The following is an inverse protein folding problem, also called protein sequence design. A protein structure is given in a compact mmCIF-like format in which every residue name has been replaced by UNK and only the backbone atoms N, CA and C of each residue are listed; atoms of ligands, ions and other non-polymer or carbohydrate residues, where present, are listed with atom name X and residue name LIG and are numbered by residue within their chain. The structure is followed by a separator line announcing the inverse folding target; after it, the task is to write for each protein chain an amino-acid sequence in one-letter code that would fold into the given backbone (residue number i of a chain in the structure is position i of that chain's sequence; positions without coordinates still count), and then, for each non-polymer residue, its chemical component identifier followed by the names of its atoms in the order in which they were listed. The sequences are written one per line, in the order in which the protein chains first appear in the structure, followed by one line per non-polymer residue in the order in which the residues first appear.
data_IF_496505919730
#
_entry.id   IF_496505919730
#
_cell.length_a   1.000
_cell.length_b   1.000
_cell.length_c   1.000
_cell.angle_alpha   90.00
_cell.angle_beta   90.00
_cell.angle_gamma   90.00
#
_symmetry.space_group_name_H-M   'P 1'
#
loop_
_entity.id
_entity.type
_entity.pdbx_description
1 polymer ?
#
# COMPACT_ATOMS: atom_id res chain seq x y z
N UNK A 1 -2.16 5.28 -34.42
CA UNK A 1 -1.33 6.14 -33.33
C UNK A 1 -1.67 5.72 -32.03
N UNK A 2 -1.52 5.17 -31.44
CA UNK A 2 -1.69 4.25 -30.13
C UNK A 2 -1.36 5.35 -29.08
N UNK A 3 -2.39 6.09 -28.48
CA UNK A 3 -2.36 6.77 -27.25
C UNK A 3 -2.00 5.57 -26.40
N UNK A 4 -0.77 5.65 -25.75
CA UNK A 4 -0.56 5.07 -24.75
C UNK A 4 -0.63 5.78 -23.15
N UNK A 5 -1.60 5.48 -22.62
CA UNK A 5 -2.22 6.37 -21.20
C UNK A 5 -1.00 5.94 -19.80
N UNK A 6 0.32 6.07 -20.72
CA UNK A 6 1.21 6.03 -19.28
C UNK A 6 0.84 6.82 -17.85
N UNK A 7 0.62 6.26 -16.85
CA UNK A 7 1.15 6.96 -15.49
C UNK A 7 2.58 7.10 -15.66
N UNK A 8 2.94 8.19 -15.43
CA UNK A 8 4.63 8.72 -15.89
C UNK A 8 4.57 9.88 -14.69
N UNK A 9 4.66 9.10 -13.35
CA UNK A 9 5.03 9.60 -12.67
C UNK A 9 6.54 9.69 -12.13
N UNK A 10 7.56 10.62 -11.61
CA UNK A 10 8.95 11.11 -11.51
C UNK A 10 9.69 9.44 -11.76
N UNK A 11 9.50 8.24 -11.46
CA UNK A 11 10.02 6.91 -11.71
C UNK A 11 10.42 6.53 -13.52
N UNK A 12 9.52 7.04 -14.24
CA UNK A 12 9.54 6.71 -15.86
C UNK A 12 9.67 7.51 -16.46
N UNK A 13 10.88 7.62 -17.97
CA UNK A 13 11.08 8.12 -18.46
C UNK A 13 11.14 6.99 -20.08
N UNK A 14 10.24 7.71 -20.93
CA UNK A 14 10.22 7.07 -21.75
C UNK A 14 10.50 8.38 -22.80
N UNK A 15 11.55 7.85 -24.32
CA UNK A 15 12.33 8.21 -24.68
C UNK A 15 11.28 8.55 -26.08
N UNK A 16 11.19 9.59 -26.48
CA UNK A 16 10.61 10.40 -28.08
C UNK A 16 9.34 10.94 -28.13
N UNK A 17 8.50 11.13 -26.23
CA UNK A 17 7.51 12.07 -26.37
C UNK A 17 7.56 13.71 -26.78
N UNK A 18 7.20 13.86 -27.04
CA UNK A 18 7.01 15.19 -28.07
C UNK A 18 5.98 15.69 -27.71
N UNK A 19 4.56 15.59 -26.97
CA UNK A 19 3.34 15.79 -26.62
C UNK A 19 2.43 15.38 -25.43
N UNK A 20 2.54 16.36 -24.63
CA UNK A 20 1.79 15.84 -23.26
C UNK A 20 0.64 16.37 -23.04
N UNK A 21 -0.80 15.75 -22.58
CA UNK A 21 -1.98 16.60 -22.40
C UNK A 21 -1.62 16.50 -20.95
N UNK A 22 -1.87 17.28 -19.74
CA UNK A 22 -2.52 17.61 -18.48
C UNK A 22 -3.91 17.87 -18.22
N UNK A 23 -4.59 16.97 -17.48
CA UNK A 23 -5.62 17.55 -17.41
C UNK A 23 -5.49 18.02 -15.59
N UNK A 24 -4.70 18.25 -15.11
CA UNK A 24 -4.56 18.56 -14.03
C UNK A 24 -4.86 18.00 -12.51
N UNK A 25 -5.12 17.06 -12.90
CA UNK A 25 -5.71 15.88 -11.76
C UNK A 25 -5.13 15.01 -11.49
N UNK A 26 -4.87 14.48 -10.01
CA UNK A 26 -4.25 13.12 -9.50
C UNK A 26 -4.97 12.69 -8.50
N UNK A 27 -4.59 11.18 -8.75
CA UNK A 27 -5.26 10.29 -7.29
C UNK A 27 -4.34 10.50 -6.06
N UNK A 28 -4.35 10.62 -5.22
CA UNK A 28 -3.57 10.68 -3.61
C UNK A 28 -4.46 10.14 -2.84
N UNK A 29 -3.87 9.25 -2.04
CA UNK A 29 -4.19 8.90 -0.74
C UNK A 29 -4.27 9.63 0.41
N UNK A 30 -5.35 9.83 1.36
CA UNK A 30 -5.75 10.77 2.27
C UNK A 30 -6.13 10.18 2.95
N UNK A 31 -5.38 10.17 4.52
CA UNK A 31 -5.97 9.58 6.14
C UNK A 31 -7.01 10.56 6.52
N UNK A 32 -8.35 10.78 7.16
CA UNK A 32 -9.51 11.11 7.75
C UNK A 32 -8.90 10.66 9.25
N UNK A 33 -8.76 11.41 9.99
CA UNK A 33 -8.33 10.95 11.40
C UNK A 33 -9.88 10.86 11.94
N UNK A 34 -11.10 11.54 11.57
CA UNK A 34 -12.34 11.40 12.53
C UNK A 34 -12.52 9.86 12.16
N UNK A 35 -12.37 9.61 10.98
CA UNK A 35 -12.92 8.47 10.18
C UNK A 35 -12.16 7.21 10.86
N UNK A 36 -10.87 7.48 10.89
CA UNK A 36 -9.41 6.84 11.06
C UNK A 36 -9.44 5.58 9.73
N UNK A 37 -9.78 6.35 9.02
CA UNK A 37 -10.00 5.51 7.68
C UNK A 37 -8.66 6.26 6.33
N UNK A 38 -7.85 5.46 5.57
CA UNK A 38 -7.29 6.05 4.04
C UNK A 38 -8.16 5.95 3.37
N UNK A 39 -8.72 6.85 2.45
CA UNK A 39 -9.03 7.05 1.00
C UNK A 39 -8.41 7.35 -0.37
N UNK A 40 -8.42 6.66 -0.93
CA UNK A 40 -8.09 7.46 -2.34
C UNK A 40 -8.84 8.62 -2.94
N UNK A 41 -8.47 9.89 -3.28
CA UNK A 41 -9.08 11.02 -3.33
C UNK A 41 -8.90 11.62 -4.96
N UNK A 42 -9.03 12.05 -5.44
CA UNK A 42 -8.69 12.96 -6.38
C UNK A 42 -8.79 14.36 -6.26
N UNK A 43 -7.32 14.93 -6.52
CA UNK A 43 -7.13 16.41 -6.40
C UNK A 43 -6.18 16.70 -6.94
N UNK A 44 -6.55 18.34 -7.43
CA UNK A 44 -5.70 19.15 -8.35
C UNK A 44 -3.76 18.80 -7.79
N UNK A 45 -3.56 18.73 -9.15
CA UNK A 45 -2.31 18.15 -8.73
C UNK A 45 -1.67 19.89 -8.38
N UNK A 46 -0.41 19.96 -7.67
CA UNK A 46 0.98 20.92 -7.59
C UNK A 46 1.09 21.11 -8.91
N UNK A 47 1.45 22.64 -8.97
CA UNK A 47 2.15 23.36 -9.53
C UNK A 47 3.70 22.71 -10.30
N UNK A 48 4.49 22.26 -9.00
CA UNK A 48 5.75 22.14 -9.64
C UNK A 48 5.17 20.46 -10.22
N UNK A 49 4.48 19.41 -9.99
CA UNK A 49 3.78 18.23 -10.48
C UNK A 49 3.33 18.93 -12.04
N UNK A 50 2.88 19.83 -12.53
CA UNK A 50 2.43 20.33 -13.69
C UNK A 50 3.64 20.68 -14.22
N UNK A 51 4.69 21.12 -13.74
CA UNK A 51 5.66 21.35 -14.57
C UNK A 51 6.76 19.98 -14.59
N UNK A 52 6.69 19.75 -13.98
CA UNK A 52 7.20 18.44 -14.32
C UNK A 52 6.84 17.42 -15.08
N UNK A 53 5.21 17.53 -15.60
CA UNK A 53 5.05 16.83 -16.55
C UNK A 53 4.97 17.82 -18.05
N UNK A 54 5.20 18.84 -17.92
CA UNK A 54 5.57 19.55 -19.20
C UNK A 54 6.48 19.72 -19.70
N UNK A 55 7.43 19.20 -18.58
CA UNK A 55 8.86 18.64 -18.91
C UNK A 55 9.35 17.18 -19.43
N UNK A 56 8.11 16.53 -19.61
CA UNK A 56 8.45 15.46 -19.71
C UNK A 56 8.62 15.69 -21.67
N UNK A 57 7.50 16.22 -22.05
CA UNK A 57 7.58 17.06 -23.72
C UNK A 57 8.96 17.64 -24.20
N UNK A 58 9.84 17.59 -23.28
CA UNK A 58 10.85 18.55 -23.94
C UNK A 58 12.43 18.11 -23.58
N UNK A 59 12.44 16.38 -23.09
CA UNK A 59 13.72 15.90 -23.18
C UNK A 59 13.99 15.08 -24.39
N UNK A 60 13.78 14.75 -25.71
CA UNK A 60 14.15 15.04 -26.72
C UNK A 60 14.49 16.05 -27.88
N UNK A 61 14.16 17.00 -27.56
CA UNK A 61 13.18 18.09 -28.19
C UNK A 61 12.65 18.71 -28.03
N UNK A 62 12.25 20.25 -28.85
CA UNK A 62 11.28 21.26 -28.58
C UNK A 62 9.83 20.20 -28.28
N UNK A 63 9.14 20.21 -27.46
CA UNK A 63 7.84 19.56 -27.21
C UNK A 63 6.80 20.54 -26.72
N UNK A 64 5.54 20.09 -26.35
CA UNK A 64 4.53 21.07 -26.29
C UNK A 64 3.51 20.41 -25.62
N UNK A 65 2.95 20.92 -24.15
CA UNK A 65 2.31 20.28 -23.22
C UNK A 65 0.96 21.17 -23.72
N UNK A 66 -0.04 20.53 -23.34
CA UNK A 66 -1.47 21.16 -23.33
C UNK A 66 -2.17 21.00 -21.85
N UNK A 67 -2.45 21.75 -21.36
CA UNK A 67 -2.74 22.04 -20.23
C UNK A 67 -4.29 22.09 -20.31
N UNK A 68 -5.51 21.14 -19.81
CA UNK A 68 -7.02 20.89 -19.96
C UNK A 68 -7.24 22.36 -18.29
N UNK A 69 -6.92 23.03 -18.38
CA UNK A 69 -7.38 23.92 -17.28
C UNK A 69 -6.36 25.46 -17.42
N UNK A 70 -7.39 26.57 -17.06
CA UNK A 70 -7.03 28.01 -17.00
C UNK A 70 -5.94 27.99 -16.76
N UNK A 71 -4.92 29.76 -16.92
CA UNK A 71 -3.78 30.01 -16.32
C UNK A 71 -4.11 30.48 -14.96
N UNK A 72 -4.86 31.27 -15.38
CA UNK A 72 -6.08 31.29 -13.57
C UNK A 72 -5.67 29.95 -12.88
N UNK A 73 -6.86 29.40 -12.71
CA UNK A 73 -6.58 28.16 -12.23
C UNK A 73 -5.08 27.19 -11.61
N UNK A 74 -4.19 27.82 -12.61
CA UNK A 74 -2.99 27.28 -12.43
C UNK A 74 -2.22 28.13 -11.22
N UNK A 75 -2.34 29.37 -11.50
CA UNK A 75 -2.01 30.15 -10.34
C UNK A 75 -2.25 30.54 -9.13
N UNK A 76 -3.83 30.62 -9.18
CA UNK A 76 -4.49 30.70 -7.65
C UNK A 76 -4.84 29.84 -7.36
N UNK A 77 -5.53 28.41 -7.91
CA UNK A 77 -6.10 27.43 -7.40
C UNK A 77 -5.30 26.07 -7.19
N UNK A 78 -4.78 26.01 -7.76
CA UNK A 78 -3.27 24.81 -7.83
C UNK A 78 -1.75 25.51 -6.62
N UNK A 79 -1.72 24.53 -5.35
CA UNK A 79 -0.65 24.50 -4.43
C UNK A 79 0.44 25.05 -4.95
N UNK A 80 1.51 25.24 -4.90
CA UNK A 80 2.67 25.58 -5.49
C UNK A 80 3.32 24.08 -4.83
N UNK A 81 3.40 23.64 -4.31
CA UNK A 81 4.13 21.88 -3.72
C UNK A 81 3.04 21.18 -3.62
N UNK A 82 3.26 20.00 -3.70
CA UNK A 82 2.49 19.02 -2.81
C UNK A 82 3.14 18.54 -1.36
N UNK A 83 1.62 18.78 -0.80
CA UNK A 83 1.61 18.40 1.08
C UNK A 83 2.65 17.21 1.24
N UNK A 84 3.50 17.37 2.10
CA UNK A 84 4.23 16.20 2.41
C UNK A 84 3.69 14.71 2.59
N UNK A 85 4.14 13.81 2.29
CA UNK A 85 3.09 12.25 2.72
C UNK A 85 2.91 12.43 4.39
N UNK A 86 3.69 12.55 5.16
CA UNK A 86 3.70 12.70 6.31
C UNK A 86 2.66 13.02 7.21
N UNK A 87 2.29 14.40 6.47
CA UNK A 87 0.87 14.64 6.78
C UNK A 87 -0.44 14.13 6.55
N UNK A 88 -0.40 13.22 5.57
CA UNK A 88 -1.38 12.95 4.53
C UNK A 88 -1.86 11.19 5.16
N UNK A 89 -0.78 10.68 5.69
CA UNK A 89 -0.99 9.09 5.47
C UNK A 89 -1.39 9.03 7.16
N UNK A 90 -1.87 7.83 7.52
CA UNK A 90 -1.95 7.32 8.95
C UNK A 90 -0.65 6.68 9.43
N UNK A 91 -0.48 7.21 10.23
CA UNK A 91 0.98 7.35 10.74
C UNK A 91 1.55 5.94 12.06
N UNK A 92 -0.08 4.78 11.83
CA UNK A 92 0.19 4.06 13.20
C UNK A 92 1.60 2.82 12.43
N UNK A 93 2.08 3.20 11.46
CA UNK A 93 3.51 1.52 11.08
C UNK A 93 4.61 3.03 11.37
N UNK A 94 4.68 4.19 11.45
CA UNK A 94 5.43 5.10 11.73
C UNK A 94 5.71 5.58 12.92
N UNK A 95 4.61 5.36 13.78
CA UNK A 95 4.38 5.81 15.11
C UNK A 95 5.20 4.01 15.83
N UNK A 96 4.86 2.68 15.24
CA UNK A 96 5.53 1.51 15.89
C UNK A 96 6.41 1.70 15.65
N UNK A 97 7.18 2.24 14.35
CA UNK A 97 8.62 2.28 14.28
C UNK A 97 9.65 3.11 15.01
N UNK A 98 9.07 3.86 15.15
CA UNK A 98 9.51 5.25 16.02
C UNK A 98 10.12 4.57 17.28
N UNK A 99 9.03 4.52 18.27
CA UNK A 99 8.49 3.74 19.55
C UNK A 99 9.89 2.50 19.78
N UNK A 100 9.77 1.69 18.27
CA UNK A 100 10.84 0.55 18.27
C UNK A 100 12.54 0.71 18.27
N UNK A 101 12.41 2.24 17.75
CA UNK A 101 13.69 2.87 17.59
C UNK A 101 13.99 3.45 19.12
N UNK A 102 12.75 3.24 20.07
CA UNK A 102 13.44 4.08 21.73
C UNK A 102 13.17 5.36 22.13
N UNK A 103 12.27 6.19 20.48
CA UNK A 103 11.88 7.44 20.37
C UNK A 103 10.42 7.73 21.95
N UNK A 104 10.87 8.06 22.84
CA UNK A 104 10.21 8.30 24.07
C UNK A 104 8.91 9.54 23.35
N UNK A 105 9.13 10.79 22.95
CA UNK A 105 8.80 11.50 22.98
C UNK A 105 8.33 11.73 21.52
N UNK A 106 7.61 11.65 20.98
CA UNK A 106 7.24 11.71 19.14
C UNK A 106 7.00 12.95 19.07
N UNK A 107 6.35 14.16 20.09
CA UNK A 107 5.56 15.32 20.20
C UNK A 107 7.05 16.61 19.77
N UNK A 108 7.58 16.01 20.50
CA UNK A 108 8.89 16.66 20.32
C UNK A 108 10.04 16.39 19.69
N UNK A 109 9.63 14.93 18.49
CA UNK A 109 10.91 14.62 17.40
C UNK A 109 10.47 15.82 16.16
N UNK A 110 12.49 16.12 15.90
CA UNK A 110 12.70 16.30 15.13
C UNK A 110 12.04 16.40 13.56
N UNK A 111 10.81 16.34 13.01
CA UNK A 111 10.37 16.04 11.65
C UNK A 111 10.74 17.19 10.99
N UNK A 112 11.67 16.95 9.54
CA UNK A 112 11.31 18.37 8.61
C UNK A 112 10.15 18.53 8.29
N UNK A 113 8.90 18.06 8.54
CA UNK A 113 7.99 18.31 7.70
C UNK A 113 6.64 17.15 8.95
N UNK A 114 6.48 18.27 9.74
CA UNK A 114 5.64 17.64 11.53
C UNK A 114 4.45 17.34 10.72
N UNK A 115 4.32 15.88 11.13
CA UNK A 115 2.27 15.46 10.94
C UNK A 115 1.76 16.05 11.77
N UNK A 116 0.22 16.40 11.54
CA UNK A 116 -0.66 17.29 12.53
C UNK A 116 -0.46 16.40 14.05
N UNK A 117 -0.74 16.79 14.72
CA UNK A 117 -0.73 16.34 16.81
C UNK A 117 -1.48 15.59 16.58
N UNK A 118 -2.92 15.75 16.18
CA UNK A 118 -4.06 15.22 16.23
C UNK A 118 -3.60 13.38 15.23
N UNK A 119 -2.93 13.80 14.13
CA UNK A 119 -2.62 12.19 13.61
C UNK A 119 -1.97 11.16 14.34
N UNK A 120 -0.75 11.91 15.27
CA UNK A 120 0.27 11.32 16.09
C UNK A 120 -0.57 10.07 17.53
N UNK A 121 -1.26 11.49 18.00
CA UNK A 121 -2.32 11.05 18.96
C UNK A 121 -3.50 9.89 18.59
N UNK A 122 -3.99 10.01 17.81
CA UNK A 122 -4.55 8.80 17.33
C UNK A 122 -4.31 7.78 16.56
N UNK A 123 -3.18 7.68 16.29
CA UNK A 123 -2.22 6.17 15.91
C UNK A 123 -1.53 5.84 17.02
N UNK A 124 -1.23 6.77 17.89
CA UNK A 124 -0.87 6.42 19.12
C UNK A 124 -2.17 5.54 20.39
N UNK A 125 -3.59 5.89 19.83
CA UNK A 125 -4.12 5.56 20.72
C UNK A 125 -4.98 4.34 20.11
N UNK A 126 -4.64 4.24 18.53
CA UNK A 126 -4.96 3.04 17.78
C UNK A 126 -4.18 1.72 18.09
N UNK A 127 -2.61 2.13 18.09
CA UNK A 127 -1.79 0.92 18.61
C UNK A 127 -1.98 0.69 20.28
N UNK A 128 -2.72 1.29 20.85
CA UNK A 128 -2.58 1.51 22.60
C UNK A 128 -4.01 0.12 22.36
N UNK A 129 -4.95 0.44 21.98
CA UNK A 129 -5.96 -0.25 21.53
C UNK A 129 -5.54 -1.80 21.05
N UNK A 130 -4.73 -1.52 19.72
CA UNK A 130 -4.56 -3.16 19.71
C UNK A 130 -3.52 -3.88 20.60
N UNK A 131 -2.57 -3.20 21.45
CA UNK A 131 -2.31 -3.85 22.84
C UNK A 131 -1.07 -3.78 22.32
N UNK A 132 -0.21 -3.16 21.01
CA UNK A 132 0.54 -2.85 20.66
C UNK A 132 1.89 -1.51 21.83
N UNK A 133 0.44 -0.74 22.01
CA UNK A 133 1.25 -0.54 23.21
C UNK A 133 1.24 -0.14 24.60
N UNK A 134 1.56 0.03 25.77
CA UNK A 134 1.44 0.23 26.94
C UNK A 134 0.63 1.29 27.60
N UNK A 135 -0.10 1.68 28.81
CA UNK A 135 -0.70 2.88 29.21
C UNK A 135 -0.02 3.76 28.93
N UNK A 136 1.54 3.77 29.42
CA UNK A 136 2.79 4.87 29.72
C UNK A 136 3.44 5.00 27.96
N UNK A 137 2.80 4.53 26.98
CA UNK A 137 3.33 5.02 25.68
C UNK A 137 4.89 4.26 25.52
N UNK A 138 5.17 2.69 25.63
CA UNK A 138 5.89 2.04 25.74
C UNK A 138 5.42 0.68 24.97
N UNK A 139 6.43 -0.13 24.16
CA UNK A 139 5.96 -1.10 23.33
C UNK A 139 5.90 -2.16 24.19
N UNK A 140 4.65 -3.01 23.62
CA UNK A 140 4.38 -4.36 24.30
C UNK A 140 5.29 -5.11 23.82
N UNK A 141 5.60 -6.92 24.55
CA UNK A 141 6.47 -7.89 23.79
C UNK A 141 5.23 -8.02 22.04
N UNK A 142 3.86 -7.55 22.14
CA UNK A 142 2.91 -7.85 20.89
C UNK A 142 3.79 -6.70 19.84
N UNK A 143 3.93 -5.40 20.60
CA UNK A 143 4.64 -4.32 19.38
C UNK A 143 5.39 -4.73 19.03
N UNK A 144 6.54 -5.45 19.80
CA UNK A 144 7.68 -6.06 19.50
C UNK A 144 8.04 -6.61 18.14
N UNK A 145 6.96 -7.75 18.13
CA UNK A 145 6.96 -8.77 17.02
C UNK A 145 5.96 -8.34 15.80
N UNK A 146 5.29 -7.14 16.49
CA UNK A 146 4.39 -6.71 14.94
C UNK A 146 5.09 -5.61 14.26
N UNK A 147 6.58 -5.17 14.52
CA UNK A 147 7.32 -4.79 13.76
C UNK A 147 8.55 -4.90 12.69
N UNK A 148 8.49 -6.29 12.77
CA UNK A 148 9.00 -7.41 12.46
C UNK A 148 8.18 -7.37 10.73
N UNK A 149 7.10 -7.15 10.91
CA UNK A 149 6.22 -7.64 9.64
C UNK A 149 5.89 -6.42 8.84
N UNK A 150 6.08 -5.92 7.29
CA UNK A 150 6.23 -5.20 6.84
C UNK A 150 4.58 -5.31 6.25
N UNK A 151 3.41 -5.11 7.38
CA UNK A 151 1.81 -5.00 6.96
C UNK A 151 1.67 -4.41 8.61
N UNK A 152 0.06 -3.13 7.76
CA UNK A 152 -0.41 -2.56 9.19
C UNK A 152 -0.68 -3.13 10.00
N UNK A 153 -0.69 -2.22 11.78
CA UNK A 153 -0.76 -3.10 12.57
C UNK A 153 -1.58 -3.85 13.37
N UNK A 154 -2.83 -3.79 12.53
CA UNK A 154 -4.62 -4.80 12.71
C UNK A 154 -4.13 -6.28 11.92
N UNK A 155 -3.17 -5.67 10.93
CA UNK A 155 -3.38 -7.60 10.15
C UNK A 155 -1.91 -8.18 10.69
N UNK A 156 -0.79 -7.15 10.95
CA UNK A 156 0.11 -7.71 12.10
C UNK A 156 -0.33 -8.19 13.24
N UNK A 157 -1.35 -7.90 14.12
CA UNK A 157 -1.87 -8.28 14.84
C UNK A 157 -2.33 -9.92 14.96
N UNK A 158 -3.62 -9.65 13.96
CA UNK A 158 -4.04 -10.95 13.11
C UNK A 158 -3.53 -12.01 13.09
N UNK A 159 -2.33 -11.85 12.07
CA UNK A 159 -1.62 -12.82 11.97
C UNK A 159 -0.99 -13.79 13.21
N UNK A 160 -0.14 -12.64 14.15
CA UNK A 160 0.62 -12.99 15.26
C UNK A 160 -0.40 -14.05 16.06
N UNK A 161 -2.13 -13.22 16.27
CA UNK A 161 -3.01 -13.73 17.08
C UNK A 161 -3.70 -15.09 16.45
N UNK A 162 -3.57 -15.58 15.14
CA UNK A 162 -3.81 -16.78 13.92
C UNK A 162 -2.91 -17.44 14.42
N UNK A 163 -1.28 -17.41 14.24
CA UNK A 163 -0.58 -18.49 15.47
C UNK A 163 -0.53 -18.79 16.48
N UNK A 164 -1.20 -17.96 17.24
CA UNK A 164 -1.51 -18.18 18.82
C UNK A 164 -2.60 -19.11 18.71
N UNK A 165 -3.28 -19.14 18.06
CA UNK A 165 -5.13 -20.03 18.07
C UNK A 165 -4.69 -21.26 16.97
N UNK A 166 -3.34 -21.31 16.64
CA UNK A 166 -3.37 -22.45 15.86
C UNK A 166 -3.99 -22.46 14.01
N UNK A 167 -4.66 -21.39 13.61
CA UNK A 167 -5.29 -21.18 12.50
C UNK A 167 -4.66 -20.00 11.59
N UNK A 168 -3.19 -20.37 11.64
CA UNK A 168 -2.42 -19.66 11.01
C UNK A 168 -2.68 -19.56 9.23
N UNK A 169 -2.71 -20.39 8.56
CA UNK A 169 -3.26 -20.89 7.57
C UNK A 169 -4.04 -19.85 6.80
N UNK A 170 -5.28 -19.78 7.24
CA UNK A 170 -6.49 -19.50 6.91
C UNK A 170 -6.34 -17.85 7.07
N UNK A 171 -5.73 -17.54 8.20
CA UNK A 171 -5.46 -15.96 8.74
C UNK A 171 -4.26 -15.78 7.32
N UNK A 172 -3.35 -16.74 7.25
CA UNK A 172 -2.07 -15.59 6.36
C UNK A 172 -3.20 -15.83 5.05
N UNK A 173 -3.71 -16.80 4.67
CA UNK A 173 -4.37 -16.48 3.22
C UNK A 173 -5.44 -15.04 3.18
N UNK A 174 -6.40 -14.60 4.25
CA UNK A 174 -7.03 -13.64 4.61
C UNK A 174 -5.91 -12.25 4.40
N UNK A 175 -4.96 -12.36 5.13
CA UNK A 175 -4.31 -11.61 5.60
C UNK A 175 -3.53 -10.98 3.66
N UNK A 176 -3.40 -12.24 3.51
CA UNK A 176 -2.36 -11.56 2.01
C UNK A 176 -3.30 -11.40 1.35
N UNK A 177 -4.79 -11.69 1.05
CA UNK A 177 -5.84 -11.17 0.24
C UNK A 177 -6.10 -9.41 0.50
N UNK A 178 -5.66 -8.92 1.91
CA UNK A 178 -6.62 -7.95 2.59
C UNK A 178 -5.11 -6.98 1.82
N UNK A 179 -4.30 -7.44 2.11
CA UNK A 179 -2.85 -6.61 1.83
C UNK A 179 -2.90 -5.82 0.58
N UNK A 180 -3.83 -6.32 -0.61
CA UNK A 180 -3.54 -5.80 -1.76
C UNK A 180 -4.75 -5.24 -2.46
N UNK A 181 -4.72 -4.62 -3.33
CA UNK A 181 -6.14 -4.09 -3.77
C UNK A 181 -7.54 -5.05 -4.37
N UNK A 182 -8.45 -4.80 -4.22
CA UNK A 182 -9.74 -5.59 -4.66
C UNK A 182 -9.48 -6.36 -5.99
N UNK A 183 -9.08 -7.70 -5.97
CA UNK A 183 -9.14 -8.57 -7.21
C UNK A 183 -10.69 -8.35 -7.64
N UNK A 184 -11.71 -7.55 -7.44
CA UNK A 184 -12.87 -7.88 -7.73
C UNK A 184 -13.30 -6.64 -9.17
N UNK A 185 -13.11 -7.12 -10.32
CA UNK A 185 -13.32 -6.64 -11.49
C UNK A 185 -14.76 -6.39 -11.64
N UNK A 186 -15.13 -5.12 -11.64
CA UNK A 186 -16.68 -4.12 -12.06
C UNK A 186 -16.76 -3.47 -13.21
N UNK A 187 -16.99 -4.55 -14.56
CA UNK A 187 -17.40 -3.77 -16.00
C UNK A 187 -18.53 -3.22 -15.66
N UNK A 188 -18.66 -1.95 -16.24
CA UNK A 188 -19.71 -1.20 -16.34
C UNK A 188 -20.80 -1.58 -17.35
N UNK A 189 -20.65 -2.51 -18.07
CA UNK A 189 -21.44 -3.61 -18.87
C UNK A 189 -22.41 -4.70 -18.23
N UNK A 190 -21.62 -4.92 -17.42
CA UNK A 190 -22.15 -6.30 -16.67
C UNK A 190 -22.23 -6.06 -14.91
N UNK A 191 -22.75 -4.93 -14.53
CA UNK A 191 -22.82 -4.82 -13.03
C UNK A 191 -23.76 -5.65 -12.54
N UNK A 192 -25.21 -6.05 -13.07
CA UNK A 192 -25.46 -6.96 -12.21
C UNK A 192 -25.14 -7.99 -12.18
N UNK A 193 -24.55 -8.75 -12.86
CA UNK A 193 -23.62 -10.44 -12.79
C UNK A 193 -22.67 -10.26 -11.83
N UNK A 194 -21.72 -9.22 -11.78
CA UNK A 194 -20.96 -8.88 -10.75
C UNK A 194 -21.32 -9.20 -9.55
N UNK A 195 -22.19 -8.19 -9.12
CA UNK A 195 -23.04 -8.26 -7.55
C UNK A 195 -23.35 -9.25 -7.65
N UNK A 196 -23.95 -10.15 -8.45
CA UNK A 196 -24.50 -11.53 -8.10
C UNK A 196 -23.10 -12.42 -7.54
N UNK A 197 -21.84 -12.61 -8.39
CA UNK A 197 -20.77 -13.07 -7.35
C UNK A 197 -20.24 -12.93 -6.90
N UNK A 198 -20.44 -11.09 -6.14
CA UNK A 198 -19.64 -10.85 -4.80
C UNK A 198 -20.73 -10.60 -3.73
N UNK A 199 -22.15 -11.26 -3.73
CA UNK A 199 -22.71 -11.27 -2.37
C UNK A 199 -22.98 -12.18 -1.24
N UNK A 200 -21.91 -13.34 -1.41
CA UNK A 200 -21.22 -13.48 -0.31
C UNK A 200 -20.56 -13.19 0.49
N UNK A 201 -20.28 -13.29 2.02
CA UNK A 201 -19.45 -11.82 3.12
C UNK A 201 -18.08 -11.86 2.48
N UNK A 202 -17.73 -10.65 2.40
CA UNK A 202 -15.99 -10.27 1.46
C UNK A 202 -15.45 -11.15 2.54
N UNK A 203 -14.89 -11.52 3.39
CA UNK A 203 -13.98 -12.43 3.50
C UNK A 203 -14.05 -13.45 2.93
N UNK A 204 -15.08 -14.58 2.62
CA UNK A 204 -15.40 -16.07 2.35
C UNK A 204 -14.80 -15.83 0.53
N UNK A 205 -15.82 -14.83 0.05
CA UNK A 205 -15.48 -14.12 -1.38
C UNK A 205 -14.09 -14.24 -2.03
N UNK A 206 -13.73 -13.87 -1.47
CA UNK A 206 -11.94 -13.38 -1.19
C UNK A 206 -11.22 -14.77 -1.00
N UNK A 207 -11.21 -15.78 -0.02
CA UNK A 207 -10.53 -17.16 -0.33
C UNK A 207 -11.00 -18.24 -1.57
N UNK A 208 -12.20 -18.47 -2.07
CA UNK A 208 -12.45 -19.14 -2.92
C UNK A 208 -11.64 -18.66 -3.95
N UNK A 209 -10.85 -17.79 -4.61
CA UNK A 209 -10.23 -17.67 -5.92
C UNK A 209 -8.87 -18.33 -5.52
N UNK A 210 -8.62 -18.06 -4.25
CA UNK A 210 -6.97 -17.89 -3.74
C UNK A 210 -7.17 -19.67 -3.89
N UNK A 211 -7.57 -20.17 -3.30
CA UNK A 211 -8.06 -21.72 -2.74
C UNK A 211 -7.88 -22.39 -4.26
N UNK A 212 -8.83 -21.66 -5.05
CA UNK A 212 -8.52 -22.44 -6.36
C UNK A 212 -7.47 -22.40 -6.99
N UNK A 213 -6.25 -21.55 -6.76
CA UNK A 213 -5.61 -21.30 -7.62
C UNK A 213 -4.31 -21.94 -6.84
N UNK A 214 -3.96 -21.97 -5.64
CA UNK A 214 -3.57 -22.95 -4.62
C UNK A 214 -3.23 -24.32 -5.48
N UNK A 215 -4.11 -24.60 -5.77
CA UNK A 215 -4.80 -26.07 -6.72
C UNK A 215 -4.27 -26.16 -7.62
N UNK A 216 -4.39 -24.96 -8.76
CA UNK A 216 -3.97 -25.16 -9.71
C UNK A 216 -3.03 -25.05 -10.27
N UNK A 217 -2.16 -23.81 -9.65
CA UNK A 217 -0.87 -23.08 -10.14
C UNK A 217 -0.63 -21.96 -11.08
N UNK A 218 -1.75 -21.43 -11.53
CA UNK A 218 -1.88 -19.85 -12.48
C UNK A 218 -2.66 -19.05 -11.94
N UNK A 219 -2.04 -18.13 -11.39
CA UNK A 219 -2.83 -16.07 -11.20
C UNK A 219 -3.29 -16.01 -12.87
N UNK A 220 -4.42 -15.33 -12.56
CA UNK A 220 -5.41 -14.51 -13.49
C UNK A 220 -5.18 -13.50 -13.60
N UNK A 221 -4.81 -12.90 -11.98
CA UNK A 221 -4.87 -11.07 -12.27
C UNK A 221 -3.22 -10.69 -11.65
N UNK A 222 -3.02 -9.19 -11.73
CA UNK A 222 -1.69 -8.62 -11.24
C UNK A 222 -1.91 -8.47 -9.67
N UNK A 223 -3.19 -8.73 -9.36
CA UNK A 223 -3.81 -7.93 -7.69
C UNK A 223 -3.11 -9.26 -6.98
N UNK A 224 -3.81 -10.78 -7.77
CA UNK A 224 -3.83 -11.97 -7.54
C UNK A 224 -2.15 -12.68 -6.84
N UNK A 225 -1.40 -12.15 -8.20
CA UNK A 225 0.22 -12.16 -8.46
C UNK A 225 0.61 -11.69 -6.85
N UNK A 226 0.24 -10.47 -6.90
CA UNK A 226 0.71 -9.16 -5.55
C UNK A 226 0.49 -10.22 -4.44
N UNK A 227 -0.90 -10.74 -4.04
CA UNK A 227 -1.24 -11.25 -2.76
C UNK A 227 -0.41 -12.65 -2.94
N UNK A 228 0.30 -13.17 -3.55
CA UNK A 228 0.93 -14.52 -3.51
C UNK A 228 2.38 -14.31 -3.39
N UNK A 229 2.71 -13.24 -3.72
CA UNK A 229 4.10 -12.53 -3.31
C UNK A 229 4.24 -12.17 -1.80
N UNK A 230 3.27 -11.74 -1.49
CA UNK A 230 3.22 -11.19 0.36
C UNK A 230 2.78 -12.75 1.03
N UNK A 231 2.39 -13.47 0.81
CA UNK A 231 1.78 -15.05 1.05
C UNK A 231 3.38 -15.53 1.12
N UNK A 232 3.84 -15.62 -0.08
CA UNK A 232 5.40 -16.19 0.06
C UNK A 232 6.34 -15.53 1.00
N UNK A 233 5.91 -14.26 0.61
CA UNK A 233 6.77 -13.82 1.78
C UNK A 233 7.11 -13.82 2.83
N UNK A 234 6.11 -13.81 3.14
CA UNK A 234 5.35 -14.04 4.68
C UNK A 234 5.58 -15.17 5.51
N UNK A 235 5.27 -16.84 4.27
CA UNK A 235 5.72 -18.24 4.40
C UNK A 235 7.05 -18.01 5.09
N UNK A 236 8.06 -17.60 3.81
CA UNK A 236 9.43 -17.59 4.41
C UNK A 236 9.76 -16.84 5.56
N UNK A 237 9.23 -15.77 6.57
CA UNK A 237 9.01 -15.19 7.76
C UNK A 237 9.18 -16.15 8.77
N UNK A 238 8.03 -17.16 8.58
CA UNK A 238 7.59 -18.88 8.95
C UNK A 238 8.93 -19.18 8.95
N UNK A 239 9.96 -19.80 7.85
CA UNK A 239 10.68 -20.44 8.18
C UNK A 239 12.17 -19.91 8.52
N UNK A 240 11.95 -18.49 8.89
CA UNK A 240 13.08 -17.56 9.46
C UNK A 240 13.32 -17.46 10.92
N UNK A 241 12.09 -18.25 11.42
CA UNK A 241 11.96 -17.96 12.98
C UNK A 241 12.67 -18.65 13.40
N UNK A 242 13.46 -18.03 14.79
CA UNK A 242 15.02 -18.89 15.22
C UNK A 242 13.98 -19.88 16.62
N UNK A 243 13.92 -20.86 15.56
CA UNK A 243 13.77 -22.29 16.73
C UNK A 243 15.01 -22.19 17.88
N UNK A 244 14.63 -22.05 19.07
CA UNK A 244 15.50 -22.23 20.10
C UNK A 244 16.23 -23.74 19.67
N UNK A 245 17.92 -23.46 19.49
CA UNK A 245 18.52 -24.64 19.35
C UNK A 245 19.47 -24.52 18.16
N UNK A 246 20.16 -22.87 17.73
CA UNK A 246 21.56 -23.67 17.57
C UNK A 246 21.81 -24.01 15.96
N UNK A 247 21.03 -24.46 15.21
CA UNK A 247 21.51 -25.09 13.85
C UNK A 247 20.37 -23.97 12.84
N UNK A 248 20.67 -23.79 11.54
CA UNK A 248 20.12 -23.34 10.36
C UNK A 248 19.66 -24.69 9.95
N UNK A 249 18.67 -25.52 9.90
CA UNK A 249 17.89 -26.35 8.97
C UNK A 249 17.23 -25.48 7.49
N UNK A 250 17.81 -25.58 6.71
CA UNK A 250 17.33 -25.32 5.13
C UNK A 250 16.33 -26.12 4.88
N UNK A 251 15.64 -26.39 4.69
CA UNK A 251 14.78 -27.33 4.01
C UNK A 251 14.31 -26.79 2.72
N UNK A 252 15.92 -27.73 1.81
CA UNK A 252 16.11 -27.19 0.10
C UNK A 252 14.84 -27.89 -0.43
N UNK A 253 13.57 -26.89 -0.23
CA UNK A 253 12.76 -27.90 -1.29
C UNK A 253 11.65 -26.73 -2.22
N UNK A 254 11.57 -24.99 -1.64
CA UNK A 254 11.24 -23.84 -2.39
C UNK A 254 12.15 -23.70 -3.40
N UNK A 255 12.40 -24.97 -4.73
CA UNK A 255 12.33 -23.99 -5.77
C UNK A 255 11.52 -22.79 -5.92
N UNK A 256 11.67 -21.95 -5.89
CA UNK A 256 11.27 -20.24 -6.28
C UNK A 256 10.79 -20.81 -7.90
N UNK A 257 9.84 -20.81 -8.23
CA UNK A 257 9.46 -20.75 -9.55
C UNK A 257 9.41 -19.50 -10.54
N UNK A 258 10.56 -19.29 -11.09
CA UNK A 258 11.24 -18.42 -11.92
C UNK A 258 10.52 -18.40 -12.53
N UNK A 259 9.06 -16.73 -12.59
CA UNK A 259 8.43 -16.52 -13.10
C UNK A 259 8.61 -15.87 -14.19
N UNK A 260 8.24 -16.56 -15.47
CA UNK A 260 8.36 -16.44 -17.53
C UNK A 260 7.03 -15.70 -17.08
N UNK A 261 7.46 -14.19 -17.47
CA UNK A 261 6.41 -13.61 -17.70
C UNK A 261 6.57 -14.41 -19.58
N UNK A 262 4.94 -14.93 -19.99
CA UNK A 262 5.18 -14.89 -21.72
C UNK A 262 3.78 -13.81 -21.67
N UNK A 263 4.85 -12.56 -21.96
CA UNK A 263 4.11 -11.32 -23.21
C UNK A 263 3.16 -12.24 -24.00
N UNK A 264 1.70 -12.41 -24.21
CA UNK A 264 0.83 -12.23 -25.59
C UNK A 264 0.64 -10.86 -26.37
#
# INVERSE_FOLDING_TARGET
MRLQYFIIWDALTIDGIFYVIDTGYGKMKVYNPRMGMDALQVFPVSRAAADQRAGRAGRTGPGTCYRLYTESAYLNEMLHSLVPEIQRINLGNVVLLLKFLKIENLLDFDFMDPPPQENILNSMYQLWVLGALNNVGGLTDLGWKMVEFPLDPPLAKMLLMGAKLHYLDEVLTIVSMLSVPTVFFRPKDREEESDLLGKSSLSLNRIKPFSMFTNNGKATSIEETGAMIIFYRLKLYRSKSPLKNGGICYEDNLSLPYFRFSAG
#
